data_IF_496114593790
#
_entry.id   IF_496114593790
#
_cell.length_a   1.000
_cell.length_b   1.000
_cell.length_c   1.000
_cell.angle_alpha   90.00
_cell.angle_beta   90.00
_cell.angle_gamma   90.00
#
_symmetry.space_group_name_H-M   'P 1'
#
loop_
_entity.id
_entity.type
_entity.pdbx_description
1 polymer ?
#
# COMPACT_ATOMS: atom_id res chain seq x y z
N UNK A 1 -2.05 22.12 3.09
CA UNK A 1 -2.86 21.11 2.96
C UNK A 1 -2.12 20.16 3.81
N UNK A 2 -3.06 18.97 4.54
CA UNK A 2 -2.16 18.26 5.47
C UNK A 2 -1.50 17.49 4.33
N UNK A 3 0.02 16.82 5.05
CA UNK A 3 0.89 15.61 3.92
C UNK A 3 -0.21 14.32 4.12
N UNK A 4 -0.51 14.25 3.02
CA UNK A 4 -1.23 13.01 2.89
C UNK A 4 -0.67 11.35 3.69
N UNK A 5 -0.87 10.45 4.03
CA UNK A 5 -0.60 9.30 4.62
C UNK A 5 -0.88 7.84 3.31
N UNK A 6 0.16 6.86 3.53
CA UNK A 6 -0.10 5.80 2.60
C UNK A 6 0.45 5.05 3.42
N UNK A 7 -0.05 3.62 3.73
CA UNK A 7 0.56 2.11 3.86
C UNK A 7 0.53 1.53 2.17
N UNK A 8 1.71 0.73 2.76
CA UNK A 8 2.15 0.29 1.38
C UNK A 8 1.99 -1.06 1.91
N UNK A 9 1.15 -1.97 1.81
CA UNK A 9 1.02 -3.59 2.27
C UNK A 9 1.82 -4.35 0.96
N UNK A 10 2.69 -4.82 1.40
CA UNK A 10 3.82 -6.02 0.75
C UNK A 10 5.05 -4.88 0.51
N UNK A 11 5.61 -3.99 1.19
CA UNK A 11 6.72 -3.49 1.00
C UNK A 11 7.75 -4.09 1.48
N UNK A 12 8.94 -3.60 0.79
CA UNK A 12 10.24 -4.79 0.77
C UNK A 12 11.66 -3.78 0.69
N UNK A 13 12.18 -4.53 1.61
CA UNK A 13 13.80 -4.29 1.25
C UNK A 13 14.64 -4.35 -0.25
N UNK A 14 14.05 -5.31 -0.78
CA UNK A 14 14.38 -5.36 -2.42
C UNK A 14 14.03 -4.73 -3.06
N UNK A 15 14.57 -3.53 -3.50
CA UNK A 15 14.44 -2.70 -4.36
C UNK A 15 14.07 -2.78 -5.95
N UNK A 16 14.03 -3.85 -6.69
CA UNK A 16 13.42 -4.49 -7.30
C UNK A 16 12.14 -4.67 -7.55
N UNK A 17 11.07 -5.11 -6.41
CA UNK A 17 9.95 -5.22 -5.95
C UNK A 17 9.10 -4.13 -5.96
N UNK A 18 8.03 -4.23 -6.50
CA UNK A 18 6.90 -3.17 -6.74
C UNK A 18 6.53 -2.39 -5.32
N UNK A 19 6.64 -3.16 -4.34
CA UNK A 19 6.35 -2.32 -2.63
C UNK A 19 7.64 -1.77 -2.12
N UNK A 20 8.80 -2.08 -2.93
CA UNK A 20 9.58 -1.18 -2.19
C UNK A 20 9.30 -0.46 -3.35
N UNK A 21 9.48 -0.23 -4.76
CA UNK A 21 9.37 1.25 -5.82
C UNK A 21 8.77 2.17 -5.20
N UNK A 22 7.23 1.51 -4.70
CA UNK A 22 6.03 2.19 -4.61
C UNK A 22 6.28 2.72 -3.23
N UNK A 23 7.15 2.37 -2.09
CA UNK A 23 7.48 3.51 -0.60
C UNK A 23 8.36 4.83 -1.47
N UNK A 24 9.22 4.43 -2.13
CA UNK A 24 10.10 5.51 -2.83
C UNK A 24 9.31 6.59 -3.69
N UNK A 25 8.51 5.77 -4.46
CA UNK A 25 7.49 6.91 -5.03
C UNK A 25 6.81 7.90 -4.48
N UNK A 26 5.67 7.05 -3.50
CA UNK A 26 5.15 7.94 -2.73
C UNK A 26 5.86 8.69 -1.77
N UNK A 27 7.16 8.33 -0.96
CA UNK A 27 8.13 9.51 -0.44
C UNK A 27 8.36 10.22 -1.16
N UNK A 28 9.24 10.39 -2.46
CA UNK A 28 9.25 11.21 -3.56
C UNK A 28 8.04 12.47 -3.44
N UNK A 29 7.00 11.88 -3.36
CA UNK A 29 5.90 12.37 -3.72
C UNK A 29 5.35 13.48 -2.46
N UNK A 30 5.92 13.27 -1.47
CA UNK A 30 5.78 14.17 -0.22
C UNK A 30 4.43 13.41 0.70
N UNK A 31 3.85 12.37 0.26
CA UNK A 31 3.31 11.30 1.21
C UNK A 31 4.31 10.76 2.67
N UNK A 32 3.30 11.10 3.67
CA UNK A 32 3.59 10.21 5.19
C UNK A 32 3.72 8.65 4.87
N UNK A 33 4.91 8.18 4.45
CA UNK A 33 4.82 6.45 4.27
C UNK A 33 5.21 5.78 5.17
N UNK A 34 4.16 4.95 5.52
CA UNK A 34 4.25 3.74 6.10
C UNK A 34 4.47 2.37 5.49
N UNK A 35 5.40 1.64 5.81
CA UNK A 35 6.12 0.26 5.26
C UNK A 35 5.23 -0.74 5.56
N UNK A 36 4.27 -1.61 5.12
CA UNK A 36 3.94 -2.63 6.26
C UNK A 36 4.68 -4.04 5.33
N UNK A 37 5.20 -4.81 6.24
CA UNK A 37 6.22 -5.72 6.37
C UNK A 37 6.57 -6.53 7.49
N UNK A 38 5.87 -7.70 7.54
CA UNK A 38 6.51 -8.67 9.05
C UNK A 38 7.46 -9.00 8.86
N UNK A 39 8.26 -8.78 8.17
CA UNK A 39 9.63 -9.75 8.54
C UNK A 39 11.33 -8.32 8.11
N UNK A 40 10.62 -7.13 8.49
CA UNK A 40 11.63 -6.11 8.08
C UNK A 40 11.17 -4.55 9.12
N UNK A 41 12.37 -4.41 10.29
CA UNK A 41 12.04 -3.43 10.59
C UNK A 41 12.31 -2.05 10.46
N UNK A 42 12.79 -1.90 9.32
CA UNK A 42 13.24 -0.40 8.13
C UNK A 42 13.22 -1.04 6.84
N UNK A 43 13.06 -0.27 6.34
CA UNK A 43 12.54 -0.03 4.10
C UNK A 43 13.18 1.62 3.99
N UNK A 44 14.03 1.37 3.36
CA UNK A 44 14.25 2.84 2.63
C UNK A 44 14.63 3.96 3.67
N UNK A 45 15.09 3.74 4.91
CA UNK A 45 15.00 4.40 5.77
C UNK A 45 13.77 4.84 6.87
N UNK A 46 12.90 3.92 6.80
CA UNK A 46 11.40 4.06 7.33
C UNK A 46 11.23 2.98 7.67
N UNK A 47 10.75 3.32 9.26
CA UNK A 47 10.18 2.34 10.06
C UNK A 47 8.98 1.48 9.31
N UNK A 48 9.33 0.12 9.39
CA UNK A 48 8.45 -0.54 8.61
C UNK A 48 7.85 -1.48 10.05
N UNK A 49 6.72 -1.56 9.70
CA UNK A 49 5.27 -2.07 10.76
C UNK A 49 5.36 -3.28 10.26
N UNK A 50 4.46 -4.59 11.36
CA UNK A 50 4.44 -5.62 10.82
C UNK A 50 2.86 -6.25 10.42
N UNK A 51 2.23 -4.89 10.70
CA UNK A 51 0.52 -5.09 10.46
C UNK A 51 0.19 -3.75 10.32
N UNK A 52 -0.87 -3.38 9.55
CA UNK A 52 -1.99 -1.92 9.74
C UNK A 52 -2.58 -1.78 11.23
N UNK A 53 -2.53 -2.76 12.06
CA UNK A 53 -2.87 -2.65 13.19
C UNK A 53 -2.17 -1.87 14.23
N UNK A 54 -0.64 -1.80 13.84
CA UNK A 54 0.12 -1.58 14.44
C UNK A 54 0.44 -0.31 14.45
N UNK A 55 0.26 0.61 13.17
CA UNK A 55 -0.13 1.79 12.78
C UNK A 55 -0.08 3.03 13.75
N UNK A 56 0.81 4.00 13.38
CA UNK A 56 0.19 4.97 14.19
C UNK A 56 -1.21 5.62 14.25
N UNK A 57 -1.97 6.43 15.25
CA UNK A 57 -2.96 6.48 14.78
C UNK A 57 -3.16 7.52 13.88
N UNK A 58 -4.32 7.82 13.23
CA UNK A 58 -4.57 8.96 12.50
C UNK A 58 -5.43 9.09 11.20
N UNK A 59 -5.40 9.47 10.13
CA UNK A 59 -6.62 9.54 8.71
C UNK A 59 -5.18 8.44 7.99
N UNK A 60 -5.49 8.12 7.58
CA UNK A 60 -5.00 6.77 6.06
C UNK A 60 -5.58 7.03 4.86
N UNK A 61 -5.22 8.02 4.44
CA UNK A 61 -5.78 8.67 3.18
C UNK A 61 -5.49 7.43 2.09
N UNK A 62 -4.75 6.44 1.93
CA UNK A 62 -4.48 5.57 0.89
C UNK A 62 -4.03 4.26 1.64
N UNK A 63 -4.42 2.80 1.16
CA UNK A 63 -3.62 1.84 1.39
C UNK A 63 -3.37 1.32 -0.16
N UNK A 64 -1.88 0.99 -0.14
CA UNK A 64 -1.35 0.43 -1.32
C UNK A 64 -1.11 -1.36 -1.46
N UNK A 65 -2.22 -1.71 -2.24
CA UNK A 65 -1.29 -3.27 -2.21
C UNK A 65 -0.40 -3.72 -2.88
N UNK A 66 0.53 -4.71 -2.68
CA UNK A 66 1.73 -5.27 -3.56
C UNK A 66 1.68 -6.69 -3.23
N UNK A 67 0.45 -7.09 -2.80
CA UNK A 67 0.69 -8.65 -2.19
C UNK A 67 -0.10 -9.53 -3.35
N UNK A 68 0.33 -11.10 -3.35
CA UNK A 68 -1.07 -11.79 -3.73
C UNK A 68 -2.26 -11.44 -3.31
N UNK A 69 -3.35 -11.82 -4.75
CA UNK A 69 -4.55 -11.82 -3.97
C UNK A 69 -5.39 -12.52 -3.12
N UNK A 70 -5.00 -13.57 -2.94
CA UNK A 70 -4.81 -14.47 -1.94
C UNK A 70 -4.77 -14.07 -0.72
N UNK A 71 -3.27 -13.34 -0.07
CA UNK A 71 -3.24 -12.66 0.69
C UNK A 71 -4.09 -11.57 1.29
N UNK A 72 -4.09 -10.30 0.08
CA UNK A 72 -5.36 -9.42 0.46
C UNK A 72 -6.39 -9.96 0.83
N UNK A 73 -7.40 -10.96 0.12
CA UNK A 73 -8.73 -11.23 0.64
C UNK A 73 -8.34 -11.51 2.05
N UNK A 74 -7.42 -11.94 2.81
CA UNK A 74 -7.12 -12.45 4.16
C UNK A 74 -7.17 -11.05 4.90
N UNK A 75 -6.75 -10.24 4.48
CA UNK A 75 -6.56 -8.24 4.75
C UNK A 75 -7.73 -7.11 5.03
N UNK A 76 -8.65 -8.16 4.04
CA UNK A 76 -9.71 -6.91 4.15
C UNK A 76 -10.47 -6.62 5.08
N UNK A 77 -10.63 -7.64 6.29
CA UNK A 77 -10.65 -6.95 7.66
C UNK A 77 -9.87 -5.79 8.09
N UNK A 78 -8.92 -6.35 8.17
CA UNK A 78 -8.10 -5.21 8.48
C UNK A 78 -7.52 -3.93 8.36
N UNK A 79 -7.92 -4.33 6.60
CA UNK A 79 -7.89 -2.56 5.93
C UNK A 79 -8.80 -2.26 6.09
N UNK A 80 -10.09 -2.95 6.27
CA UNK A 80 -11.86 -1.68 6.29
C UNK A 80 -11.52 -1.30 7.96
N UNK A 81 -10.86 -1.86 8.96
CA UNK A 81 -10.59 -1.37 10.20
C UNK A 81 -9.88 -0.21 10.16
N UNK A 82 -9.22 0.18 9.60
CA UNK A 82 -7.89 1.20 9.30
C UNK A 82 -9.13 2.46 8.08
N UNK A 83 -10.39 2.07 8.37
CA UNK A 83 -11.33 3.16 7.38
C UNK A 83 -10.48 3.83 6.49
N UNK A 84 -9.79 3.57 5.58
CA UNK A 84 -8.81 4.47 4.43
C UNK A 84 -9.60 5.12 3.80
N UNK A 85 -9.44 5.95 2.95
CA UNK A 85 -10.21 7.37 1.88
C UNK A 85 -10.04 6.21 0.11
N UNK A 86 -9.31 5.46 0.25
CA UNK A 86 -9.04 4.63 -0.23
C UNK A 86 -7.99 3.02 -0.70
N UNK A 87 -8.47 2.17 -1.42
CA UNK A 87 -7.59 1.13 -1.36
C UNK A 87 -7.35 0.76 -2.72
N UNK A 88 -5.82 0.92 -3.16
CA UNK A 88 -5.17 0.50 -4.23
C UNK A 88 -4.90 -1.05 -4.67
N UNK A 89 -5.52 -1.66 -5.52
CA UNK A 89 -5.18 -2.79 -6.35
C UNK A 89 -4.47 -2.86 -7.23
N UNK A 90 -2.78 -2.53 -6.98
CA UNK A 90 -1.89 -2.48 -8.16
C UNK A 90 -2.24 -3.78 -9.20
N UNK A 91 -1.77 -3.93 -10.30
CA UNK A 91 -1.23 -4.75 -11.22
C UNK A 91 -0.92 -5.99 -10.52
N UNK A 92 -1.15 -7.04 -11.26
CA UNK A 92 -1.00 -8.43 -10.48
C UNK A 92 -1.34 -8.76 -8.84
N UNK A 93 -1.69 -7.46 -8.05
CA UNK A 93 -2.38 -7.69 -6.84
C UNK A 93 -3.75 -7.87 -6.48
N UNK A 94 -4.45 -7.78 -8.02
CA UNK A 94 -5.75 -8.15 -7.95
C UNK A 94 -6.22 -9.19 -8.18
N UNK A 95 -7.78 -9.45 -7.76
CA UNK A 95 -8.09 -11.08 -8.49
C UNK A 95 -9.81 -10.73 -8.47
N UNK A 96 -10.69 -10.68 -9.11
CA UNK A 96 -12.42 -10.52 -8.89
C UNK A 96 -12.88 -10.93 -8.05
N UNK A 97 -12.48 -12.17 -7.39
CA UNK A 97 -13.07 -12.33 -5.88
C UNK A 97 -12.60 -11.23 -4.62
N UNK A 98 -11.11 -10.67 -5.10
CA UNK A 98 -10.94 -9.66 -4.02
C UNK A 98 -11.62 -8.14 -4.47
N UNK A 99 -11.75 -7.88 -5.37
CA UNK A 99 -12.05 -6.40 -5.97
C UNK A 99 -13.88 -6.49 -5.55
N UNK A 100 -14.85 -7.81 -5.51
CA UNK A 100 -15.81 -7.91 -4.83
C UNK A 100 -16.26 -8.12 -3.69
N UNK A 101 -15.65 -8.53 -3.59
CA UNK A 101 -15.47 -8.37 -1.34
C UNK A 101 -14.97 -7.59 -0.78
N UNK A 102 -14.08 -6.71 -1.50
CA UNK A 102 -13.67 -5.40 -0.89
C UNK A 102 -14.60 -4.30 -0.78
N UNK A 103 -15.58 -4.32 -2.59
CA UNK A 103 -16.76 -3.37 -2.55
C UNK A 103 -18.01 -3.64 -1.83
N UNK A 104 -18.34 -4.96 -1.24
CA UNK A 104 -18.93 -5.70 -0.68
C UNK A 104 -18.85 -4.96 0.65
N UNK A 105 -18.01 -4.46 1.10
CA UNK A 105 -17.26 -4.39 2.68
C UNK A 105 -17.33 -2.75 2.92
N UNK A 106 -17.43 -2.20 1.47
CA UNK A 106 -17.63 -0.52 1.45
C UNK A 106 -16.30 0.12 1.39
N UNK A 107 -15.53 -0.63 0.88
CA UNK A 107 -13.87 0.35 1.04
C UNK A 107 -14.65 0.91 -0.73
N UNK A 108 -13.55 1.74 -1.12
CA UNK A 108 -13.11 2.89 -2.04
C UNK A 108 -12.25 2.16 -2.88
N UNK A 109 -12.52 1.17 -3.55
CA UNK A 109 -11.36 0.44 -4.47
C UNK A 109 -11.10 0.94 -6.27
N UNK A 110 -9.74 1.00 -5.45
CA UNK A 110 -9.14 1.22 -7.06
C UNK A 110 -8.48 0.42 -7.74
N UNK A 111 -8.57 -0.29 -9.04
CA UNK A 111 -7.49 -0.78 -9.88
C UNK A 111 -6.72 -0.67 -10.74
N UNK A 112 -5.75 0.21 -10.37
CA UNK A 112 -4.87 1.20 -11.33
C UNK A 112 -3.25 1.27 -10.74
N UNK A 113 -1.83 1.12 -11.08
CA UNK A 113 -1.22 1.23 -10.74
C UNK A 113 -0.87 3.00 -9.57
N UNK A 114 -0.63 3.05 -8.40
CA UNK A 114 -0.35 3.66 -7.72
C UNK A 114 0.71 4.54 -7.56
N UNK A 115 1.72 4.13 -8.19
CA UNK A 115 3.33 4.62 -8.81
C UNK A 115 2.62 5.48 -9.78
N UNK A 116 1.62 5.34 -10.64
CA UNK A 116 2.05 6.13 -12.16
C UNK A 116 0.85 7.19 -11.51
N UNK A 117 -0.12 6.82 -10.62
CA UNK A 117 -1.06 7.74 -10.00
C UNK A 117 -0.46 9.05 -9.35
N UNK A 118 0.84 8.21 -8.41
CA UNK A 118 1.56 9.82 -8.12
C UNK A 118 2.58 10.46 -9.29
N UNK A 119 2.41 10.65 -10.26
CA UNK A 119 3.63 10.59 -11.34
C UNK A 119 4.64 10.16 -11.83
N UNK A 120 5.10 8.87 -10.90
CA UNK A 120 6.36 7.94 -11.28
C UNK A 120 5.87 6.64 -12.26
N UNK A 121 7.10 6.30 -12.88
CA UNK A 121 7.19 4.98 -13.94
C UNK A 121 7.91 4.17 -12.78
N UNK A 122 7.42 2.99 -12.20
CA UNK A 122 7.80 2.03 -12.12
C UNK A 122 9.40 1.59 -12.68
N UNK A 123 9.68 1.48 -13.88
CA UNK A 123 10.60 1.17 -14.82
C UNK A 123 11.56 2.21 -14.47
N UNK A 124 11.37 3.49 -14.44
CA UNK A 124 12.68 4.84 -13.97
C UNK A 124 13.10 4.87 -12.33
N UNK A 125 12.83 3.90 -11.59
CA UNK A 125 12.86 3.77 -10.16
C UNK A 125 14.03 2.77 -10.39
N UNK A 126 15.42 2.95 -10.22
CA UNK A 126 16.63 2.09 -9.98
C UNK A 126 16.30 1.32 -9.07
N UNK A 127 16.95 -0.13 -9.00
CA UNK A 127 17.19 -1.29 -8.29
C UNK A 127 18.24 -0.08 -7.22
#
# INVERSE_FOLDING_TARGET
MTQPVVAILGASQDRSKYGNKSVRAHAAQGYLVYPVNPKADEIEGLKAWPSLKELPPGPLDRVSVYLPPHIGLTLLEEIRNCQPGEVWFNPGSDSPELIARATEMGLNVIQACSIVDVGLSPEALPE
#
